data_IF_760629312900
#
_entry.id   IF_760629312900
#
_cell.length_a   1.000
_cell.length_b   1.000
_cell.length_c   1.000
_cell.angle_alpha   90.00
_cell.angle_beta   90.00
_cell.angle_gamma   90.00
#
_symmetry.space_group_name_H-M   'P 1'
#
loop_
_entity.id
_entity.type
_entity.pdbx_description
1 polymer ?
#
# COMPACT_ATOMS: atom_id res chain seq x y z
N UNK A 1 25.58 -31.96 -1.90
CA UNK A 1 26.37 -32.62 -1.32
C UNK A 1 26.28 -32.73 0.85
N UNK A 2 25.92 -30.97 1.25
CA UNK A 2 25.59 -30.57 2.16
C UNK A 2 24.11 -31.27 3.08
N UNK A 3 23.40 -31.28 2.43
CA UNK A 3 22.09 -31.83 2.49
C UNK A 3 21.66 -33.13 2.89
N UNK A 4 23.04 -34.10 1.62
CA UNK A 4 23.08 -35.63 2.62
C UNK A 4 23.83 -35.93 3.25
N UNK A 5 24.80 -35.22 3.34
CA UNK A 5 25.63 -35.24 4.68
C UNK A 5 24.87 -34.93 6.16
N UNK A 6 23.81 -34.02 6.19
CA UNK A 6 23.04 -33.81 7.53
C UNK A 6 22.02 -34.78 7.11
N UNK A 7 21.58 -35.57 5.96
CA UNK A 7 20.51 -36.99 5.78
C UNK A 7 21.29 -38.31 6.85
N UNK A 8 22.33 -38.66 6.15
CA UNK A 8 23.15 -39.83 6.73
C UNK A 8 24.05 -38.92 8.11
N UNK A 9 24.08 -37.68 8.68
CA UNK A 9 24.41 -38.20 10.28
C UNK A 9 22.62 -38.12 10.89
N UNK A 10 22.24 -37.55 10.56
CA UNK A 10 20.48 -37.69 11.18
C UNK A 10 20.10 -39.61 10.95
N UNK A 11 20.29 -40.05 10.05
CA UNK A 11 19.99 -41.24 9.92
C UNK A 11 20.94 -42.16 11.06
N UNK A 12 22.13 -42.02 10.85
CA UNK A 12 23.30 -42.31 11.68
C UNK A 12 22.83 -42.53 13.32
N UNK A 13 22.03 -41.19 13.52
CA UNK A 13 21.67 -41.39 15.26
C UNK A 13 20.60 -42.09 15.47
N UNK A 14 19.44 -42.12 14.10
CA UNK A 14 18.72 -43.04 14.27
C UNK A 14 18.76 -44.51 14.45
N UNK A 15 19.90 -44.73 13.40
CA UNK A 15 20.22 -46.16 13.65
C UNK A 15 21.04 -46.46 15.28
N UNK A 16 21.47 -45.51 15.69
CA UNK A 16 22.75 -46.17 16.68
C UNK A 16 21.33 -46.18 18.14
N UNK A 17 20.57 -45.57 17.80
CA UNK A 17 19.14 -45.96 18.85
C UNK A 17 18.39 -47.06 18.47
N UNK A 18 18.39 -47.91 17.16
CA UNK A 18 17.78 -49.03 16.50
C UNK A 18 18.76 -49.93 17.37
N UNK A 19 19.80 -50.15 17.68
CA UNK A 19 20.88 -51.11 17.83
C UNK A 19 21.28 -50.96 19.68
N UNK A 20 21.22 -49.84 20.04
CA UNK A 20 21.56 -49.91 21.48
C UNK A 20 20.38 -48.30 22.45
N UNK A 21 19.40 -49.14 22.99
CA UNK A 21 18.34 -48.41 23.64
C UNK A 21 18.96 -47.48 24.63
N UNK A 22 19.87 -47.66 25.11
CA UNK A 22 20.40 -46.60 26.02
C UNK A 22 20.87 -45.28 25.67
N UNK A 23 20.98 -45.56 24.43
CA UNK A 23 21.44 -44.16 23.53
C UNK A 23 20.08 -43.63 23.06
N UNK A 24 19.39 -43.72 23.55
CA UNK A 24 17.59 -43.24 23.09
C UNK A 24 17.48 -41.78 23.47
N UNK A 25 17.43 -41.44 25.02
CA UNK A 25 17.74 -40.62 25.88
C UNK A 25 18.62 -39.26 25.06
N UNK A 26 19.34 -40.05 24.49
CA UNK A 26 20.32 -38.95 23.89
C UNK A 26 20.37 -38.43 22.44
N UNK A 27 19.09 -39.24 21.76
CA UNK A 27 19.36 -39.14 20.32
C UNK A 27 18.47 -37.69 20.15
N UNK A 28 17.10 -37.61 20.75
CA UNK A 28 16.78 -35.77 20.68
C UNK A 28 17.83 -34.58 20.74
N UNK A 29 18.66 -34.98 21.63
CA UNK A 29 19.72 -34.10 21.77
C UNK A 29 21.01 -33.72 20.80
N UNK A 30 21.56 -35.23 20.03
CA UNK A 30 21.75 -35.34 18.88
C UNK A 30 21.14 -35.00 17.41
N UNK A 31 20.18 -35.32 17.48
CA UNK A 31 19.24 -34.47 16.43
C UNK A 31 18.88 -33.37 15.91
N UNK A 32 18.65 -32.43 17.97
CA UNK A 32 18.64 -31.21 17.93
C UNK A 32 19.91 -30.51 17.59
N UNK A 33 21.13 -31.01 17.77
CA UNK A 33 22.53 -30.40 17.99
C UNK A 33 22.27 -30.00 16.07
N UNK A 34 22.56 -31.64 15.43
CA UNK A 34 22.18 -31.52 14.01
C UNK A 34 21.51 -30.36 13.35
N UNK A 35 20.21 -30.40 13.78
CA UNK A 35 19.52 -29.32 12.90
C UNK A 35 19.80 -28.21 13.81
N UNK A 36 20.22 -27.29 14.43
CA UNK A 36 21.01 -26.18 14.95
C UNK A 36 21.78 -25.96 13.91
N UNK A 37 22.98 -27.28 13.93
CA UNK A 37 23.96 -26.68 12.99
C UNK A 37 23.56 -26.60 11.44
N UNK A 38 22.83 -27.25 10.77
CA UNK A 38 21.84 -27.15 9.79
C UNK A 38 21.19 -25.61 9.46
N UNK A 39 20.55 -25.02 10.51
CA UNK A 39 19.92 -24.01 10.43
C UNK A 39 20.77 -23.28 10.33
N UNK A 40 21.84 -23.00 11.18
CA UNK A 40 23.28 -21.78 11.18
C UNK A 40 23.98 -21.68 10.09
N UNK A 41 24.00 -22.83 9.46
CA UNK A 41 24.63 -22.38 8.32
C UNK A 41 23.57 -22.78 7.24
N UNK A 42 22.55 -22.45 7.28
CA UNK A 42 21.82 -21.78 6.41
C UNK A 42 21.48 -20.04 6.10
N UNK A 43 21.29 -20.17 7.93
CA UNK A 43 20.93 -18.72 8.38
C UNK A 43 22.46 -17.88 8.33
N UNK A 44 23.55 -17.97 7.83
CA UNK A 44 24.86 -17.59 8.10
C UNK A 44 24.80 -17.65 6.12
N UNK A 45 24.61 -18.26 5.34
CA UNK A 45 24.54 -18.00 3.90
C UNK A 45 23.94 -16.79 3.17
N UNK A 46 22.25 -17.24 4.06
CA UNK A 46 21.27 -15.74 3.65
C UNK A 46 21.58 -14.38 4.22
N UNK A 47 21.81 -14.72 5.46
CA UNK A 47 22.18 -13.60 6.61
C UNK A 47 23.71 -13.17 6.60
N UNK A 48 24.51 -13.12 5.62
CA UNK A 48 25.56 -11.95 5.97
C UNK A 48 25.55 -10.86 6.57
N UNK A 49 26.35 -11.11 7.75
CA UNK A 49 26.33 -10.12 8.57
C UNK A 49 27.08 -8.76 7.98
N UNK A 50 27.52 -8.72 7.21
CA UNK A 50 28.53 -7.65 6.26
C UNK A 50 27.76 -7.07 5.57
N UNK A 51 27.29 -7.99 4.26
CA UNK A 51 26.58 -7.41 3.70
C UNK A 51 24.61 -7.31 4.21
N UNK A 52 24.55 -8.15 4.39
CA UNK A 52 22.64 -8.34 4.86
C UNK A 52 22.01 -7.65 5.84
N UNK A 53 23.24 -6.82 6.70
CA UNK A 53 22.60 -6.01 7.70
C UNK A 53 23.42 -4.62 8.02
N UNK A 54 22.54 -3.82 7.40
CA UNK A 54 22.86 -2.38 7.55
C UNK A 54 23.11 -1.70 8.83
N UNK A 55 23.36 -0.86 9.00
CA UNK A 55 23.90 -0.17 10.85
C UNK A 55 22.21 0.68 10.95
N UNK A 56 21.76 1.04 11.85
CA UNK A 56 20.82 1.92 12.46
C UNK A 56 20.86 2.98 11.69
N UNK A 57 22.09 3.71 11.74
CA UNK A 57 22.72 5.14 10.63
C UNK A 57 22.10 4.72 8.88
N UNK A 58 22.31 3.74 8.59
CA UNK A 58 22.53 3.78 7.17
C UNK A 58 20.91 3.41 6.74
N UNK A 59 20.04 2.79 7.57
CA UNK A 59 18.59 2.36 7.33
C UNK A 59 17.66 3.43 8.15
N UNK A 60 18.35 4.87 8.65
CA UNK A 60 17.64 5.80 8.94
C UNK A 60 16.68 6.82 7.75
N UNK A 61 17.38 6.09 6.95
CA UNK A 61 17.40 6.70 5.11
C UNK A 61 17.49 5.81 4.04
N UNK A 62 16.47 5.15 3.68
CA UNK A 62 16.84 3.78 2.97
C UNK A 62 17.33 4.49 1.28
N UNK A 63 16.51 5.05 1.65
CA UNK A 63 16.70 5.87 -0.26
C UNK A 63 16.98 7.10 0.16
N UNK A 64 18.45 7.92 -0.50
CA UNK A 64 18.59 9.28 -0.58
C UNK A 64 17.97 9.95 -1.71
N UNK A 65 17.03 10.96 -0.80
CA UNK A 65 16.36 12.07 -2.03
C UNK A 65 17.03 12.53 -3.39
N UNK A 66 16.85 12.36 -4.08
CA UNK A 66 17.27 12.91 -5.89
C UNK A 66 16.82 14.57 -5.81
N UNK A 67 17.23 14.58 -7.49
CA UNK A 67 17.02 15.80 -7.94
C UNK A 67 15.32 16.04 -8.07
N UNK A 68 15.10 15.33 -8.42
CA UNK A 68 13.42 14.80 -8.61
C UNK A 68 12.53 15.40 -7.83
N UNK A 69 12.60 14.72 -6.82
CA UNK A 69 12.40 14.37 -5.27
C UNK A 69 12.20 16.02 -4.64
N UNK A 70 12.98 16.53 -4.33
CA UNK A 70 13.93 18.28 -4.34
C UNK A 70 12.94 19.06 -5.12
N UNK A 71 12.93 18.90 -6.42
CA UNK A 71 11.50 19.82 -7.51
C UNK A 71 10.24 19.51 -7.43
N UNK A 72 10.01 18.62 -7.36
CA UNK A 72 8.34 18.46 -6.63
C UNK A 72 8.24 18.78 -5.29
N UNK A 73 8.72 18.64 -4.16
CA UNK A 73 8.97 19.21 -3.18
C UNK A 73 8.50 21.32 -3.19
N UNK A 74 9.81 21.50 -4.11
CA UNK A 74 9.77 22.96 -4.43
C UNK A 74 8.49 23.78 -4.90
N UNK A 75 7.60 23.00 -5.81
CA UNK A 75 7.11 23.20 -6.80
C UNK A 75 5.61 23.31 -6.14
N UNK A 76 5.54 22.34 -5.06
CA UNK A 76 4.16 21.51 -4.26
C UNK A 76 3.98 22.21 -2.84
N UNK A 77 5.31 22.61 -2.53
CA UNK A 77 5.65 23.40 -0.64
C UNK A 77 4.44 24.48 -0.39
N UNK A 78 3.88 25.17 -1.82
CA UNK A 78 3.20 26.32 -1.28
C UNK A 78 1.89 26.04 -1.15
N UNK A 79 1.45 24.72 -1.88
CA UNK A 79 0.00 24.50 -2.32
C UNK A 79 -0.31 23.42 -0.69
N UNK A 80 0.47 23.61 0.25
CA UNK A 80 -0.11 22.68 1.74
C UNK A 80 0.06 24.08 2.75
N UNK A 81 -1.07 24.56 3.11
CA UNK A 81 -1.14 25.07 4.21
C UNK A 81 -0.69 25.20 5.76
N UNK A 82 0.00 26.06 6.07
CA UNK A 82 0.69 25.83 7.40
C UNK A 82 1.81 24.43 6.88
N UNK A 83 2.72 24.73 5.73
CA UNK A 83 3.86 23.82 5.94
C UNK A 83 4.42 23.78 7.11
N UNK A 84 5.10 24.70 7.22
CA UNK A 84 6.62 24.71 8.24
C UNK A 84 5.77 24.51 9.77
N UNK A 85 4.67 24.95 9.66
CA UNK A 85 3.71 24.17 11.03
C UNK A 85 3.84 23.20 11.37
N UNK A 86 3.36 22.38 10.54
CA UNK A 86 2.99 20.96 10.09
C UNK A 86 4.69 19.98 10.16
N UNK A 87 5.49 20.77 9.12
CA UNK A 87 7.07 20.28 9.69
C UNK A 87 7.66 19.89 10.97
N UNK A 88 7.43 21.31 11.59
CA UNK A 88 7.89 21.31 13.06
C UNK A 88 7.09 20.10 13.55
N UNK A 89 5.61 20.03 13.93
CA UNK A 89 5.33 19.28 14.33
C UNK A 89 5.56 17.56 14.66
N UNK A 90 5.86 17.53 12.70
CA UNK A 90 5.85 16.15 12.85
C UNK A 90 7.43 15.42 12.71
N UNK A 91 8.30 16.76 12.88
CA UNK A 91 9.55 16.27 13.43
C UNK A 91 9.66 16.47 15.25
N UNK A 92 8.97 16.89 15.63
CA UNK A 92 8.73 17.09 17.44
C UNK A 92 8.29 15.88 17.37
N UNK A 93 7.72 14.78 17.01
CA UNK A 93 6.58 13.84 17.43
C UNK A 93 7.49 12.51 16.86
N UNK A 94 8.53 13.04 15.24
CA UNK A 94 9.44 11.60 15.59
C UNK A 94 10.39 11.55 16.37
N UNK A 95 11.16 12.69 17.23
CA UNK A 95 12.05 12.83 17.83
C UNK A 95 11.12 12.07 19.56
N UNK A 96 10.21 12.33 20.05
CA UNK A 96 9.69 12.02 20.44
C UNK A 96 9.32 10.29 20.54
N UNK A 97 9.25 10.10 19.29
CA UNK A 97 9.15 8.51 19.34
C UNK A 97 10.05 7.47 18.93
N UNK A 98 11.24 8.38 18.72
CA UNK A 98 12.66 7.88 18.22
C UNK A 98 13.99 7.96 18.77
N UNK A 99 13.71 8.86 19.79
CA UNK A 99 14.14 9.55 20.65
C UNK A 99 15.70 10.15 19.87
N UNK A 100 16.00 9.91 18.42
CA UNK A 100 16.93 10.42 17.35
C UNK A 100 16.48 12.04 17.68
N UNK A 101 17.82 12.69 17.81
CA UNK A 101 17.71 14.06 17.91
C UNK A 101 18.19 14.36 16.54
N UNK A 102 19.28 13.81 16.12
CA UNK A 102 19.97 14.27 14.66
C UNK A 102 19.37 14.58 13.74
N UNK A 103 19.79 16.10 13.58
CA UNK A 103 19.51 16.23 12.12
C UNK A 103 20.39 16.15 11.00
N UNK A 104 19.88 16.18 9.58
CA UNK A 104 21.23 16.54 9.05
C UNK A 104 20.29 17.10 7.80
N UNK A 105 20.86 17.17 6.61
CA UNK A 105 19.58 17.76 5.21
C UNK A 105 18.92 16.75 4.89
N UNK A 106 19.44 15.36 4.51
CA UNK A 106 18.61 14.45 3.92
C UNK A 106 17.86 13.93 4.89
N UNK A 107 17.68 14.14 6.61
CA UNK A 107 16.53 13.78 7.06
C UNK A 107 15.98 15.07 6.99
N UNK A 108 16.25 16.09 7.49
CA UNK A 108 14.40 17.09 6.90
C UNK A 108 14.59 17.49 5.91
N UNK A 109 14.73 16.85 4.48
CA UNK A 109 14.46 16.81 3.29
C UNK A 109 13.19 15.18 3.30
N UNK A 110 13.83 14.93 3.80
CA UNK A 110 12.76 13.30 4.19
C UNK A 110 11.47 14.16 5.24
N UNK A 111 11.47 14.56 6.18
CA UNK A 111 10.28 15.15 6.73
C UNK A 111 9.20 16.14 6.30
N UNK A 112 9.94 16.69 5.48
CA UNK A 112 8.96 17.84 4.17
C UNK A 112 8.66 17.06 3.35
N UNK A 113 9.07 15.59 2.93
CA UNK A 113 8.23 15.40 1.73
C UNK A 113 7.32 14.01 2.29
N UNK A 114 7.79 13.65 3.28
CA UNK A 114 6.87 13.07 3.97
C UNK A 114 5.51 14.33 4.62
N UNK A 115 5.16 14.81 5.09
CA UNK A 115 4.64 16.62 5.56
C UNK A 115 4.06 16.72 4.26
N UNK A 116 4.58 16.69 3.03
CA UNK A 116 4.15 17.13 1.58
C UNK A 116 3.30 15.62 1.15
N UNK A 117 3.50 14.77 1.92
CA UNK A 117 2.95 13.48 1.08
C UNK A 117 1.47 12.90 1.33
N UNK A 118 1.55 13.67 3.40
CA UNK A 118 0.45 13.48 4.27
C UNK A 118 -0.25 14.40 3.59
N UNK A 119 -0.14 15.34 3.17
CA UNK A 119 -0.95 16.98 3.10
C UNK A 119 -1.42 17.09 1.19
N UNK A 120 -1.03 16.07 0.57
CA UNK A 120 -1.13 16.13 -1.15
C UNK A 120 -1.90 14.77 -1.19
N UNK A 121 -2.48 14.45 -2.42
CA UNK A 121 -3.05 13.47 -3.30
C UNK A 121 -2.89 13.50 -4.53
N UNK A 122 -1.53 13.72 -5.11
CA UNK A 122 -1.48 13.29 -6.09
C UNK A 122 -0.70 11.97 -7.04
N UNK A 123 -0.49 11.47 -7.49
CA UNK A 123 0.34 10.21 -8.27
C UNK A 123 1.63 10.72 -9.11
N UNK A 124 2.60 10.15 -8.74
CA UNK A 124 3.66 10.03 -9.63
C UNK A 124 4.23 8.69 -10.68
N UNK A 125 3.97 8.65 -11.73
CA UNK A 125 4.75 7.75 -12.31
C UNK A 125 6.41 7.64 -12.70
N UNK A 126 7.09 6.80 -12.74
CA UNK A 126 8.18 6.27 -12.78
C UNK A 126 8.15 5.95 -14.39
N UNK A 127 9.00 6.24 -15.07
CA UNK A 127 8.93 6.07 -16.77
C UNK A 127 10.35 4.68 -16.29
N UNK A 128 11.48 5.39 -15.55
CA UNK A 128 12.93 4.13 -15.68
C UNK A 128 12.65 3.48 -15.32
N UNK A 129 11.46 2.43 -14.46
CA UNK A 129 10.89 1.78 -14.07
C UNK A 129 9.45 1.72 -13.26
N UNK A 130 8.54 1.04 -13.90
CA UNK A 130 7.54 2.06 -13.44
C UNK A 130 7.01 0.62 -12.49
N UNK A 131 6.65 -0.47 -12.80
CA UNK A 131 6.23 -1.54 -12.02
C UNK A 131 6.95 -1.93 -10.74
N UNK A 132 8.15 -1.76 -10.75
CA UNK A 132 9.24 -2.84 -9.74
C UNK A 132 9.52 -1.30 -9.07
N UNK A 133 9.61 -0.39 -9.13
CA UNK A 133 10.30 1.08 -8.07
C UNK A 133 9.71 1.05 -6.92
N UNK A 134 10.88 0.62 -5.89
CA UNK A 134 10.22 0.95 -4.17
C UNK A 134 10.57 2.27 -4.02
N UNK A 135 11.24 3.04 -4.64
CA UNK A 135 11.81 4.31 -4.34
C UNK A 135 10.75 5.48 -4.25
N UNK A 136 10.34 5.53 -5.55
CA UNK A 136 9.30 6.53 -5.65
C UNK A 136 7.68 6.28 -4.58
N UNK A 137 7.29 4.92 -4.38
CA UNK A 137 6.88 4.61 -3.71
C UNK A 137 7.07 4.91 -2.03
N UNK A 138 8.17 5.14 -1.94
CA UNK A 138 8.63 5.51 -0.56
C UNK A 138 8.65 7.10 -0.16
N UNK A 139 8.79 8.18 -1.42
CA UNK A 139 8.58 9.62 -1.37
C UNK A 139 7.28 9.64 -1.97
N UNK A 140 6.40 9.42 -2.53
CA UNK A 140 5.36 9.63 -3.52
C UNK A 140 4.12 8.58 -3.27
N UNK A 141 2.86 9.30 -3.60
CA UNK A 141 2.09 7.80 -4.36
C UNK A 141 2.54 7.55 -5.15
N UNK A 142 2.72 6.60 -5.60
CA UNK A 142 2.97 5.73 -6.92
C UNK A 142 2.02 5.36 -7.71
N UNK A 143 2.15 5.77 -8.78
CA UNK A 143 1.44 4.81 -10.06
C UNK A 143 1.60 3.23 -10.18
N UNK A 144 2.79 3.06 -10.18
CA UNK A 144 3.47 1.51 -9.96
C UNK A 144 4.30 1.30 -8.44
N UNK A 145 5.24 0.49 -8.89
CA UNK A 145 5.71 -0.06 -7.42
C UNK A 145 5.47 -1.36 -7.07
N UNK A 146 6.94 -1.82 -6.79
CA UNK A 146 6.50 -3.34 -6.08
C UNK A 146 5.74 -3.83 -4.70
N UNK A 147 4.66 -4.64 -5.09
CA UNK A 147 3.78 -4.96 -3.70
C UNK A 147 4.08 -6.59 -4.29
N UNK A 148 3.65 -7.12 -3.10
CA UNK A 148 3.55 -8.71 -2.82
C UNK A 148 2.09 -9.24 -3.04
N UNK A 149 1.41 -7.94 -2.45
CA UNK A 149 -0.28 -8.33 -2.09
C UNK A 149 -0.87 -7.11 -3.48
N UNK A 150 -0.09 -6.65 -4.32
CA UNK A 150 -0.92 -6.20 -5.45
C UNK A 150 -2.26 -6.51 -5.35
N UNK A 151 -3.42 -5.99 -5.99
CA UNK A 151 -4.85 -6.17 -6.64
C UNK A 151 -4.66 -6.33 -7.63
N UNK A 152 -5.29 -7.93 -8.17
CA UNK A 152 -5.09 -8.30 -9.58
C UNK A 152 -5.67 -7.59 -10.61
N UNK A 153 -6.90 -6.86 -10.05
CA UNK A 153 -7.67 -5.56 -10.93
C UNK A 153 -6.52 -4.36 -11.18
N UNK A 154 -5.61 -3.98 -10.58
CA UNK A 154 -4.96 -3.09 -10.83
C UNK A 154 -3.76 -3.55 -11.92
N UNK A 155 -3.43 -5.13 -11.80
CA UNK A 155 -2.15 -5.85 -12.62
C UNK A 155 -2.74 -5.76 -13.68
N UNK A 156 -4.27 -6.05 -14.34
CA UNK A 156 -5.55 -6.52 -14.97
C UNK A 156 -5.60 -4.88 -16.21
N UNK A 157 -4.99 -3.87 -15.18
CA UNK A 157 -5.47 -2.58 -15.89
C UNK A 157 -4.16 -2.21 -16.26
N UNK A 158 -2.92 -2.20 -15.66
CA UNK A 158 -1.39 -2.52 -16.11
C UNK A 158 -1.38 -3.04 -17.40
N UNK A 159 -1.83 -4.58 -17.43
CA UNK A 159 -0.98 -5.01 -18.44
C UNK A 159 -2.15 -4.61 -19.67
N UNK A 160 -3.67 -4.62 -19.92
CA UNK A 160 -4.04 -4.06 -20.96
C UNK A 160 -4.30 -2.70 -21.59
N UNK A 161 -4.05 -1.66 -20.34
CA UNK A 161 -4.01 -0.25 -20.90
C UNK A 161 -2.92 0.53 -20.32
N UNK A 162 -2.91 0.86 -19.33
CA UNK A 162 -2.05 1.71 -18.36
C UNK A 162 -0.43 1.89 -19.29
N UNK A 163 0.09 0.29 -19.35
CA UNK A 163 1.23 -0.21 -19.78
C UNK A 163 1.29 0.42 -21.59
N UNK A 164 0.49 0.57 -22.31
CA UNK A 164 0.47 0.94 -23.37
C UNK A 164 0.46 2.72 -23.52
N UNK A 165 -0.25 3.31 -22.77
CA UNK A 165 0.01 4.34 -22.38
C UNK A 165 1.61 5.15 -22.10
N UNK A 166 1.97 4.35 -20.75
CA UNK A 166 3.13 4.24 -20.65
C UNK A 166 4.29 4.05 -21.58
N UNK A 167 4.44 3.09 -22.30
CA UNK A 167 4.90 3.15 -23.88
C UNK A 167 4.84 3.88 -24.99
N UNK A 168 3.95 4.20 -24.69
CA UNK A 168 3.46 5.54 -25.67
C UNK A 168 4.45 6.77 -25.34
N UNK A 169 4.01 6.76 -24.29
CA UNK A 169 4.60 8.69 -23.53
C UNK A 169 6.27 7.91 -23.33
N UNK A 170 7.02 7.20 -23.68
CA UNK A 170 8.27 6.61 -23.65
C UNK A 170 8.46 6.94 -24.52
N UNK A 171 7.98 6.73 -25.82
CA UNK A 171 8.19 6.75 -27.31
C UNK A 171 8.37 8.30 -27.97
N UNK A 172 7.38 8.98 -27.14
CA UNK A 172 6.92 10.50 -27.55
C UNK A 172 8.20 11.29 -26.76
N UNK A 173 8.85 10.74 -25.84
CA UNK A 173 9.51 11.50 -25.33
C UNK A 173 11.25 11.09 -25.79
N UNK A 174 11.25 9.78 -26.43
CA UNK A 174 12.76 9.44 -27.03
C UNK A 174 12.24 10.24 -28.29
N UNK A 175 11.21 10.49 -29.62
CA UNK A 175 11.11 10.67 -30.86
C UNK A 175 11.13 12.23 -30.44
N UNK A 176 10.07 12.86 -29.80
CA UNK A 176 10.06 14.39 -30.47
C UNK A 176 10.06 15.06 -28.57
N UNK A 177 10.95 14.59 -27.42
CA UNK A 177 10.99 15.41 -26.04
C UNK A 177 9.69 15.96 -25.69
N UNK A 178 8.71 15.70 -26.47
CA UNK A 178 7.17 16.28 -25.95
C UNK A 178 6.17 14.99 -25.37
N UNK A 179 5.12 15.11 -24.70
CA UNK A 179 4.09 14.30 -24.79
C UNK A 179 2.98 15.20 -25.12
N UNK A 180 1.98 14.39 -26.35
CA UNK A 180 1.19 15.18 -26.69
C UNK A 180 0.01 14.05 -26.83
N UNK A 181 -1.28 14.45 -27.17
CA UNK A 181 -2.15 13.04 -27.11
C UNK A 181 -3.38 13.32 -25.67
N UNK A 182 -4.01 12.47 -25.38
CA UNK A 182 -4.67 12.07 -24.01
C UNK A 182 -3.76 10.89 -23.18
N UNK A 183 -4.18 10.43 -22.64
CA UNK A 183 -3.79 9.54 -21.47
C UNK A 183 -4.75 9.57 -20.22
N UNK A 184 -6.07 8.92 -20.44
CA UNK A 184 -6.82 8.27 -20.05
C UNK A 184 -7.19 7.77 -18.99
N UNK A 185 -6.03 7.04 -18.27
CA UNK A 185 -5.20 5.65 -17.33
C UNK A 185 -5.20 6.79 -16.54
N UNK A 186 -3.86 7.64 -16.82
CA UNK A 186 -3.16 7.90 -16.27
C UNK A 186 -3.61 9.19 -15.57
N UNK A 187 -4.98 10.30 -16.27
CA UNK A 187 -5.74 11.01 -16.42
C UNK A 187 -6.36 10.66 -14.74
N UNK A 188 -7.13 9.59 -15.03
CA UNK A 188 -8.33 9.19 -14.10
C UNK A 188 -7.49 8.68 -12.91
N UNK A 189 -6.25 8.59 -12.73
CA UNK A 189 -5.33 8.06 -11.60
C UNK A 189 -4.98 9.25 -10.79
N UNK A 190 -5.13 10.63 -11.13
CA UNK A 190 -4.77 11.87 -10.39
C UNK A 190 -2.92 11.57 -11.06
N UNK A 191 -2.56 11.35 -11.90
CA UNK A 191 -1.21 11.41 -12.18
C UNK A 191 -0.53 13.01 -12.56
N UNK A 192 0.40 13.78 -12.05
CA UNK A 192 0.65 14.65 -11.83
C UNK A 192 1.99 15.04 -12.24
N UNK A 193 3.16 13.91 -11.47
CA UNK A 193 4.31 14.10 -12.29
C UNK A 193 4.83 12.34 -13.02
N UNK A 194 5.86 12.81 -13.79
CA UNK A 194 6.83 11.27 -14.31
C UNK A 194 8.08 11.86 -14.44
N UNK A 195 8.50 10.58 -13.58
CA UNK A 195 10.20 10.40 -13.71
C UNK A 195 10.57 9.83 -14.55
N UNK A 196 11.51 10.88 -15.41
CA UNK A 196 11.93 9.29 -16.17
C UNK A 196 13.61 9.31 -16.07
N UNK A 197 14.18 9.94 -15.32
CA UNK A 197 15.63 10.15 -14.57
C UNK A 197 15.66 10.86 -13.64
N UNK A 198 16.26 9.90 -12.40
CA UNK A 198 15.93 10.75 -10.86
C UNK A 198 16.83 12.07 -10.53
N UNK A 199 17.92 11.91 -11.20
CA UNK A 199 19.18 13.47 -11.61
C UNK A 199 18.87 14.39 -12.71
N UNK A 200 17.54 13.92 -13.54
CA UNK A 200 16.77 14.52 -14.19
C UNK A 200 16.47 16.03 -14.05
N UNK A 201 15.15 16.46 -14.59
CA UNK A 201 14.10 17.17 -14.59
C UNK A 201 12.66 16.22 -14.19
N UNK A 202 11.95 16.97 -13.44
CA UNK A 202 10.53 15.97 -13.25
C UNK A 202 9.71 16.66 -14.45
N UNK A 203 9.22 15.88 -15.17
CA UNK A 203 8.62 15.93 -16.29
C UNK A 203 6.43 16.03 -15.31
N UNK A 204 6.11 17.54 -15.69
CA UNK A 204 4.47 17.72 -15.39
C UNK A 204 3.98 16.90 -16.31
N UNK A 205 2.56 16.25 -15.81
CA UNK A 205 1.57 15.54 -16.49
C UNK A 205 0.07 16.76 -15.83
N UNK A 206 -0.49 17.18 -17.24
CA UNK A 206 -1.26 17.92 -16.74
C UNK A 206 -2.91 17.86 -17.07
N UNK A 207 -3.16 16.62 -17.61
CA UNK A 207 -3.98 15.77 -17.64
C UNK A 207 -4.86 14.84 -16.68
N UNK A 208 -4.45 15.10 -15.77
CA UNK A 208 -4.78 14.64 -14.16
C UNK A 208 -6.09 15.33 -13.82
N UNK A 209 -7.06 14.00 -13.63
CA UNK A 209 -8.68 14.90 -13.33
C UNK A 209 -8.55 14.92 -11.74
N UNK A 210 -7.76 15.19 -11.16
CA UNK A 210 -7.96 15.72 -9.53
C UNK A 210 -8.22 14.20 -8.72
N UNK A 211 -8.61 14.77 -7.55
CA UNK A 211 -8.96 13.59 -6.61
C UNK A 211 -10.68 12.90 -6.92
N UNK A 212 -11.49 13.59 -7.49
CA UNK A 212 -12.88 13.80 -7.38
C UNK A 212 -13.24 14.29 -8.90
N UNK A 213 -14.11 13.89 -9.16
CA UNK A 213 -14.80 14.88 -10.33
C UNK A 213 -16.63 14.46 -10.81
N UNK A 214 -17.17 14.79 -11.03
CA UNK A 214 -18.73 14.51 -11.55
C UNK A 214 -18.45 14.53 -13.15
N UNK A 215 -19.16 13.28 -13.44
CA UNK A 215 -19.35 12.51 -14.91
C UNK A 215 -20.51 13.16 -15.46
N UNK A 216 -21.04 12.81 -16.59
CA UNK A 216 -22.23 13.24 -17.49
C UNK A 216 -22.59 12.16 -17.63
N UNK A 217 -22.43 10.95 -18.17
CA UNK A 217 -22.89 9.34 -18.68
C UNK A 217 -22.52 8.83 -17.77
N UNK A 218 -23.10 7.48 -17.58
CA UNK A 218 -22.56 6.28 -17.06
C UNK A 218 -22.88 5.25 -18.37
N UNK A 219 -21.84 4.73 -19.05
CA UNK A 219 -21.76 3.85 -20.16
C UNK A 219 -21.69 2.50 -19.32
N UNK A 220 -23.50 1.58 -19.25
CA UNK A 220 -23.23 0.59 -18.75
C UNK A 220 -22.28 -0.92 -19.69
N UNK A 221 -21.72 -1.69 -18.89
CA UNK A 221 -21.34 -2.97 -19.61
C UNK A 221 -21.93 -4.09 -18.86
N UNK A 222 -21.83 -5.53 -19.67
CA UNK A 222 -22.15 -6.55 -19.51
C UNK A 222 -21.39 -7.48 -18.03
N UNK A 223 -20.25 -7.17 -18.08
CA UNK A 223 -19.23 -7.67 -17.33
C UNK A 223 -17.89 -7.10 -17.44
N UNK A 224 -17.28 -7.75 -16.68
CA UNK A 224 -15.39 -7.16 -16.54
C UNK A 224 -14.42 -7.37 -17.87
N UNK A 225 -14.83 -8.56 -18.90
CA UNK A 225 -14.09 -8.12 -20.26
C UNK A 225 -14.62 -6.62 -20.98
N UNK A 226 -16.17 -6.85 -21.18
CA UNK A 226 -16.95 -5.61 -21.40
C UNK A 226 -16.57 -4.34 -21.42
N UNK A 227 -15.99 -4.00 -19.60
CA UNK A 227 -15.37 -3.06 -18.98
C UNK A 227 -13.95 -2.63 -19.46
N UNK A 228 -12.89 -3.35 -19.35
CA UNK A 228 -11.93 -3.52 -19.67
C UNK A 228 -11.68 -3.30 -21.34
N UNK A 229 -12.19 -3.36 -22.23
CA UNK A 229 -12.45 -3.55 -23.62
C UNK A 229 -13.13 -1.80 -24.14
N UNK A 230 -13.84 -1.34 -23.20
CA UNK A 230 -14.55 -0.33 -22.80
C UNK A 230 -13.70 1.02 -22.44
N UNK A 231 -12.65 0.49 -21.63
CA UNK A 231 -11.27 1.03 -20.91
C UNK A 231 -10.62 2.16 -22.37
N UNK A 232 -10.78 0.86 -23.29
CA UNK A 232 -9.94 1.58 -24.36
C UNK A 232 -10.69 3.03 -25.36
N UNK A 233 -10.30 4.21 -25.20
CA UNK A 233 -10.61 5.62 -26.05
C UNK A 233 -12.19 5.89 -25.17
N UNK A 234 -11.78 5.35 -23.74
CA UNK A 234 -12.78 6.23 -22.72
C UNK A 234 -12.13 7.71 -22.55
N UNK A 235 -13.24 8.56 -22.37
CA UNK A 235 -13.15 10.07 -21.92
C UNK A 235 -13.48 10.02 -20.49
N UNK A 236 -12.58 9.64 -19.37
CA UNK A 236 -12.98 9.59 -18.08
C UNK A 236 -13.73 10.60 -17.77
N UNK A 237 -13.17 11.97 -18.05
CA UNK A 237 -13.57 13.49 -17.42
C UNK A 237 -15.29 13.73 -17.64
N UNK A 238 -15.94 13.09 -18.70
CA UNK A 238 -17.21 12.72 -18.96
C UNK A 238 -17.82 11.96 -19.05
N UNK A 239 -17.58 10.62 -18.49
CA UNK A 239 -18.35 9.54 -18.85
C UNK A 239 -17.47 8.54 -18.05
N UNK A 240 -18.21 7.70 -17.04
CA UNK A 240 -18.01 5.92 -16.29
C UNK A 240 -18.24 5.27 -16.41
N UNK A 241 -17.60 4.10 -16.78
CA UNK A 241 -17.97 2.73 -17.47
C UNK A 241 -18.28 1.63 -16.27
N UNK A 242 -19.48 1.22 -16.07
CA UNK A 242 -19.94 0.35 -14.61
C UNK A 242 -20.80 -0.62 -15.37
N UNK A 243 -20.14 -1.93 -14.51
CA UNK A 243 -21.10 -3.09 -14.82
C UNK A 243 -22.04 -2.93 -14.68
N UNK A 244 -23.40 -3.91 -15.37
CA UNK A 244 -24.83 -4.28 -15.07
C UNK A 244 -25.40 -3.89 -13.64
N UNK A 245 -24.50 -5.00 -12.55
CA UNK A 245 -24.85 -5.48 -11.49
C UNK A 245 -24.14 -4.54 -10.73
N UNK A 246 -23.91 -3.52 -11.22
CA UNK A 246 -23.15 -1.83 -10.11
C UNK A 246 -24.42 -0.94 -10.43
N UNK A 247 -25.41 -0.64 -11.07
CA UNK A 247 -26.20 0.13 -12.00
C UNK A 247 -27.83 0.24 -11.37
N UNK A 248 -28.02 -0.31 -10.42
CA UNK A 248 -29.24 -0.51 -9.73
C UNK A 248 -29.32 0.63 -8.80
N UNK A 249 -30.38 1.43 -8.90
CA UNK A 249 -31.03 2.53 -8.60
C UNK A 249 -29.68 3.74 -9.26
N UNK A 250 -29.30 3.59 -10.52
CA UNK A 250 -28.37 4.88 -10.73
C UNK A 250 -28.62 5.17 -12.30
N UNK A 251 -29.14 6.73 -12.58
CA UNK A 251 -29.30 7.41 -14.04
C UNK A 251 -28.27 6.89 -15.09
N UNK A 252 -28.92 6.92 -16.35
CA UNK A 252 -27.62 6.85 -17.11
C UNK A 252 -27.09 8.14 -17.41
N UNK A 253 -27.55 9.27 -17.46
CA UNK A 253 -27.19 10.52 -17.60
C UNK A 253 -27.11 11.52 -16.09
N UNK A 254 -26.01 12.25 -16.18
CA UNK A 254 -26.11 13.17 -14.65
C UNK A 254 -25.45 14.65 -14.98
N UNK A 255 -26.09 15.32 -14.14
CA UNK A 255 -24.96 16.55 -14.10
C UNK A 255 -24.23 16.70 -13.90
N UNK A 256 -23.19 17.35 -14.38
CA UNK A 256 -21.82 17.53 -14.18
C UNK A 256 -21.51 18.55 -13.31
N UNK A 257 -23.01 19.53 -13.46
CA UNK A 257 -22.62 21.10 -12.68
C UNK A 257 -22.66 20.83 -11.12
N UNK A 258 -21.43 21.46 -10.80
CA UNK A 258 -20.79 21.63 -9.20
C UNK A 258 -19.65 21.31 -9.32
N UNK A 259 -19.34 20.98 -7.86
CA UNK A 259 -17.81 20.79 -7.69
C UNK A 259 -17.60 19.60 -6.22
N UNK A 260 -16.42 18.83 -6.91
CA UNK A 260 -16.32 18.30 -5.41
C UNK A 260 -14.55 18.02 -5.61
N UNK A 261 -14.49 18.25 -4.08
CA UNK A 261 -12.97 18.62 -3.79
C UNK A 261 -12.66 17.77 -2.26
N UNK A 262 -11.31 17.09 -2.65
CA UNK A 262 -10.51 16.44 -1.24
C UNK A 262 -10.05 17.55 -0.41
N UNK A 263 -11.01 17.50 0.51
CA UNK A 263 -10.34 18.71 2.07
C UNK A 263 -9.74 18.22 2.75
N UNK A 264 -9.83 16.64 2.76
CA UNK A 264 -8.56 15.82 3.84
C UNK A 264 -8.41 14.83 3.49
N UNK A 265 -6.97 14.56 3.88
CA UNK A 265 -6.32 13.35 3.34
C UNK A 265 -5.99 12.34 4.83
N UNK A 266 -6.84 11.50 5.03
CA UNK A 266 -5.31 10.14 5.89
C UNK A 266 -5.63 9.19 5.45
N UNK A 267 -4.80 8.17 5.52
CA UNK A 267 -4.67 6.43 5.13
C UNK A 267 -5.72 6.15 5.03
N UNK A 268 -7.05 5.93 6.23
CA UNK A 268 -8.35 5.22 6.58
C UNK A 268 -9.31 6.51 6.67
N UNK A 269 -9.01 7.62 5.68
CA UNK A 269 -10.13 8.15 6.31
C UNK A 269 -10.17 9.38 4.74
N UNK A 270 -10.82 9.71 3.91
CA UNK A 270 -10.68 10.46 2.86
C UNK A 270 -12.43 11.69 2.88
N UNK A 271 -11.57 12.98 2.91
CA UNK A 271 -13.17 14.01 3.31
C UNK A 271 -13.15 14.65 1.93
N UNK A 272 -14.35 14.63 1.45
CA UNK A 272 -14.41 15.53 0.50
C UNK A 272 -15.73 16.84 0.51
N UNK A 273 -15.13 18.20 0.35
CA UNK A 273 -16.28 19.00 -0.08
C UNK A 273 -17.54 18.64 -1.23
N UNK A 274 -18.69 18.66 -1.33
CA UNK A 274 -19.03 18.70 -2.84
C UNK A 274 -19.66 19.60 -2.09
N UNK A 275 -20.34 20.47 -4.05
CA UNK A 275 -21.45 21.46 -4.07
C UNK A 275 -22.13 21.06 -5.11
N UNK A 276 -23.15 20.95 -5.39
CA UNK A 276 -23.97 20.26 -6.49
C UNK A 276 -25.92 21.00 -6.59
N UNK A 277 -26.18 21.46 -7.31
CA UNK A 277 -27.77 21.77 -7.00
C UNK A 277 -28.64 20.61 -7.59
N UNK A 278 -28.40 19.99 -8.35
CA UNK A 278 -29.04 18.36 -9.00
C UNK A 278 -28.34 17.17 -8.46
N UNK A 279 -28.82 16.26 -7.98
CA UNK A 279 -28.35 14.73 -8.09
C UNK A 279 -27.15 14.59 -9.50
N UNK A 280 -25.86 14.45 -8.93
CA UNK A 280 -24.42 13.79 -9.69
C UNK A 280 -24.31 12.53 -9.44
N UNK A 281 -23.32 11.76 -10.74
CA UNK A 281 -22.62 10.91 -10.30
C UNK A 281 -21.14 11.42 -9.89
N UNK A 282 -20.30 11.00 -9.16
CA UNK A 282 -19.06 10.84 -9.07
C UNK A 282 -18.19 9.99 -8.68
N UNK A 283 -17.07 10.16 -9.66
CA UNK A 283 -15.68 9.48 -9.83
C UNK A 283 -14.63 9.91 -9.03
N UNK A 284 -14.08 8.77 -8.30
CA UNK A 284 -12.85 9.08 -6.90
C UNK A 284 -11.68 8.32 -7.95
N UNK A 285 -10.54 9.15 -7.52
CA UNK A 285 -9.51 8.30 -8.00
C UNK A 285 -8.45 8.22 -6.89
N UNK A 286 -9.35 7.27 -6.43
CA UNK A 286 -8.75 6.18 -5.35
C UNK A 286 -9.42 4.36 -5.96
N UNK A 287 -8.74 3.35 -5.16
CA UNK A 287 -8.56 2.35 -6.12
C UNK A 287 -9.70 1.71 -5.28
N UNK A 288 -11.00 1.26 -5.86
CA UNK A 288 -12.38 -0.02 -5.40
C UNK A 288 -11.75 -0.63 -4.55
N UNK A 289 -11.98 -0.72 -3.01
CA UNK A 289 -11.53 -2.23 -2.73
C UNK A 289 -13.09 -2.44 -1.33
N UNK A 290 -13.79 -3.13 -1.63
CA UNK A 290 -15.28 -3.36 -1.30
C UNK A 290 -14.87 -3.95 0.46
N UNK A 291 -13.99 -4.72 0.63
CA UNK A 291 -13.72 -5.10 1.81
C UNK A 291 -12.93 -4.12 3.07
N UNK A 292 -13.89 -3.47 3.48
CA UNK A 292 -13.75 -2.45 4.59
C UNK A 292 -14.03 -0.37 4.08
N UNK A 293 -13.63 -0.28 3.09
CA UNK A 293 -14.05 1.32 2.23
C UNK A 293 -15.56 1.00 2.84
N UNK A 294 -15.88 1.80 3.54
CA UNK A 294 -17.87 2.64 3.53
C UNK A 294 -17.71 3.90 2.95
N UNK A 295 -18.54 4.28 2.42
CA UNK A 295 -18.82 5.43 1.93
C UNK A 295 -19.89 6.11 2.61
N UNK A 296 -19.98 7.87 2.96
CA UNK A 296 -20.78 8.36 3.41
C UNK A 296 -21.12 9.55 3.12
N UNK A 297 -22.50 9.73 2.85
CA UNK A 297 -23.11 11.10 2.57
C UNK A 297 -23.67 12.62 3.67
N UNK A 298 -22.50 12.99 4.15
CA UNK A 298 -23.48 14.31 5.46
C UNK A 298 -23.72 13.14 6.52
N UNK A 299 -22.75 12.51 6.72
CA UNK A 299 -23.09 11.03 7.43
C UNK A 299 -23.90 10.01 7.63
N UNK A 300 -24.59 9.63 6.56
CA UNK A 300 -24.90 8.65 6.33
C UNK A 300 -24.50 7.80 5.27
N UNK A 301 -24.47 6.12 6.05
CA UNK A 301 -23.57 5.42 5.15
C UNK A 301 -24.54 5.35 3.58
N UNK A 302 -23.67 5.24 2.70
CA UNK A 302 -24.16 5.04 1.84
C UNK A 302 -23.28 3.87 0.51
N UNK A 303 -24.03 3.00 0.00
CA UNK A 303 -23.29 2.30 -0.89
C UNK A 303 -22.27 3.03 -2.50
N UNK A 304 -20.90 2.84 -2.91
CA UNK A 304 -20.40 3.05 -3.34
C UNK A 304 -20.16 1.80 -4.31
N UNK A 305 -19.84 1.79 -5.78
CA UNK A 305 -19.98 0.80 -6.65
C UNK A 305 -17.93 1.27 -7.15
N UNK A 306 -18.08 0.21 -8.02
CA UNK A 306 -17.06 0.10 -8.84
C UNK A 306 -17.21 0.43 -10.10
N UNK A 307 -16.07 1.78 -10.63
CA UNK A 307 -16.28 2.54 -11.59
C UNK A 307 -15.26 2.37 -12.45
N UNK A 308 -14.95 2.46 -14.06
CA UNK A 308 -13.68 2.74 -14.84
C UNK A 308 -12.80 1.46 -14.52
N UNK A 309 -13.47 0.34 -13.97
CA UNK A 309 -12.57 -0.84 -14.00
C UNK A 309 -12.28 -1.16 -12.53
N UNK A 310 -11.69 -0.13 -12.07
CA UNK A 310 -10.70 0.34 -10.82
C UNK A 310 -11.34 1.49 -10.07
N UNK A 311 -12.01 2.01 -9.71
CA UNK A 311 -12.13 3.66 -9.15
C UNK A 311 -13.29 3.48 -8.62
N UNK A 312 -13.61 3.95 -7.70
CA UNK A 312 -14.94 4.06 -6.62
C UNK A 312 -15.89 5.25 -7.68
N UNK A 313 -17.05 4.83 -7.54
CA UNK A 313 -18.10 5.97 -7.99
C UNK A 313 -19.23 6.02 -7.24
N UNK A 314 -19.88 6.96 -6.89
CA UNK A 314 -20.63 7.69 -5.82
C UNK A 314 -21.81 8.20 -6.39
N UNK A 315 -22.83 7.76 -6.12
CA UNK A 315 -24.34 8.70 -6.13
C UNK A 315 -24.29 9.66 -5.48
N UNK A 316 -24.39 10.76 -5.96
CA UNK A 316 -24.77 11.98 -5.26
C UNK A 316 -25.91 12.87 -5.08
N UNK A 317 -26.87 12.53 -3.83
CA UNK A 317 -27.76 13.12 -4.06
C UNK A 317 -27.61 15.15 -4.30
N UNK A 318 -29.06 16.08 -4.60
CA UNK A 318 -29.19 17.79 -4.70
C UNK A 318 -28.79 17.74 -3.42
N UNK A 319 -27.72 18.72 -3.68
CA UNK A 319 -27.53 19.67 -1.97
C UNK A 319 -26.49 19.19 -1.23
N UNK A 320 -25.82 17.85 -1.12
CA UNK A 320 -24.73 17.32 -0.25
C UNK A 320 -23.91 17.94 0.08
N UNK A 321 -23.29 18.22 1.03
CA UNK A 321 -22.51 19.22 1.20
C UNK A 321 -21.16 18.25 1.45
N UNK A 322 -21.04 17.22 2.08
CA UNK A 322 -19.54 16.24 2.16
C UNK A 322 -19.86 14.93 2.15
N UNK A 323 -18.68 14.10 1.50
CA UNK A 323 -18.37 12.77 1.12
C UNK A 323 -17.38 12.73 2.19
N UNK A 324 -17.24 11.44 3.03
CA UNK A 324 -16.60 10.26 3.36
C UNK A 324 -16.16 9.25 3.07
N UNK A 325 -14.95 8.93 2.91
CA UNK A 325 -14.72 7.20 3.21
C UNK A 325 -13.75 6.90 4.26
N UNK A 326 -14.25 6.05 4.81
CA UNK A 326 -13.55 5.17 5.85
C UNK A 326 -13.47 4.06 5.49
N UNK A 327 -11.86 3.82 6.24
CA UNK A 327 -11.15 2.18 6.03
C UNK A 327 -11.70 1.60 7.23
N UNK A 328 -12.81 0.49 7.01
CA UNK A 328 -13.32 0.01 8.82
C UNK A 328 -13.77 -1.08 8.36
N UNK A 329 -12.62 -1.88 8.45
CA UNK A 329 -12.72 -4.14 7.38
C UNK A 329 -12.92 -4.43 8.75
N UNK A 330 -14.45 -5.04 8.76
CA UNK A 330 -14.40 -5.53 10.11
C UNK A 330 -14.25 -6.92 10.37
N UNK A 331 -13.81 -7.72 9.28
CA UNK A 331 -13.25 -8.90 9.29
C UNK A 331 -11.59 -9.00 10.08
N UNK A 332 -10.94 -7.81 9.98
CA UNK A 332 -9.77 -7.85 10.58
C UNK A 332 -10.33 -7.75 12.11
N UNK A 333 -10.92 -6.63 12.70
CA UNK A 333 -11.30 -6.21 14.18
C UNK A 333 -11.62 -7.61 14.78
N UNK A 334 -12.74 -8.43 14.10
CA UNK A 334 -12.86 -9.52 14.37
C UNK A 334 -12.11 -10.38 14.62
N UNK A 335 -11.06 -10.70 13.67
CA UNK A 335 -10.02 -11.61 13.62
C UNK A 335 -8.87 -11.50 14.38
N UNK A 336 -8.40 -10.08 14.39
CA UNK A 336 -7.54 -9.51 15.93
C UNK A 336 -8.12 -9.93 17.34
N UNK A 337 -9.88 -10.02 17.46
CA UNK A 337 -9.74 -10.21 18.81
C UNK A 337 -9.93 -11.64 19.18
N UNK A 338 -10.25 -12.48 18.21
CA UNK A 338 -10.13 -13.92 18.07
C UNK A 338 -8.59 -14.64 17.80
N UNK A 339 -7.69 -13.81 17.86
CA UNK A 339 -6.66 -14.35 17.60
C UNK A 339 -5.41 -13.47 19.28
N UNK A 340 -6.32 -12.64 20.05
CA UNK A 340 -6.14 -11.71 20.71
C UNK A 340 -6.75 -12.71 21.91
N UNK A 341 -7.61 -12.96 21.91
CA UNK A 341 -8.16 -14.16 22.68
C UNK A 341 -7.66 -15.84 22.95
N UNK A 342 -7.43 -15.62 21.85
CA UNK A 342 -6.39 -17.22 21.71
C UNK A 342 -5.20 -17.10 22.35
N UNK A 343 -4.21 -16.07 22.18
CA UNK A 343 -3.03 -16.01 22.88
C UNK A 343 -2.82 -16.02 23.95
N UNK A 344 -4.23 -14.91 24.81
CA UNK A 344 -4.18 -15.24 26.13
C UNK A 344 -4.88 -16.54 26.67
N UNK A 345 -5.75 -17.24 25.68
CA UNK A 345 -6.01 -18.58 26.50
C UNK A 345 -4.27 -19.52 26.87
N UNK A 346 -3.73 -19.22 25.55
CA UNK A 346 -2.76 -19.86 25.41
C UNK A 346 -1.09 -19.53 26.51
N UNK A 347 -1.70 -18.75 27.20
CA UNK A 347 -0.69 -18.31 28.05
C UNK A 347 -1.44 -18.22 29.46
N UNK A 348 -2.46 -18.19 29.63
CA UNK A 348 -2.77 -18.82 30.70
C UNK A 348 -2.59 -20.47 30.53
N UNK A 349 -2.55 -21.46 29.97
CA UNK A 349 -2.51 -22.31 29.85
C UNK A 349 -0.63 -22.90 29.97
N UNK A 350 -0.19 -21.92 29.96
CA UNK A 350 1.71 -22.17 29.59
C UNK A 350 1.80 -21.98 31.09
N UNK A 351 1.26 -20.71 31.95
CA UNK A 351 1.12 -20.41 33.24
C UNK A 351 0.66 -21.27 34.08
N UNK A 352 -0.03 -21.81 34.07
CA UNK A 352 -1.16 -23.25 34.64
C UNK A 352 -0.26 -24.44 34.49
N UNK A 353 0.68 -25.08 33.87
CA UNK A 353 1.78 -25.59 32.98
C UNK A 353 3.04 -25.78 34.22
N UNK A 354 3.40 -24.38 34.13
CA UNK A 354 4.95 -23.70 34.74
C UNK A 354 4.27 -23.81 36.05
N UNK A 355 2.98 -23.82 36.76
CA UNK A 355 2.95 -23.76 38.19
C UNK A 355 2.52 -25.24 38.82
N UNK A 356 1.70 -26.21 38.03
CA UNK A 356 1.83 -27.28 38.09
C UNK A 356 3.35 -28.26 38.22
N UNK A 357 3.97 -27.81 37.43
CA UNK A 357 5.29 -28.01 37.57
C UNK A 357 6.46 -28.01 38.35
N UNK A 358 6.15 -26.50 39.08
CA UNK A 358 6.78 -25.90 39.91
C UNK A 358 6.48 -26.78 41.22
N UNK A 359 5.05 -26.83 41.56
CA UNK A 359 4.60 -27.52 42.64
C UNK A 359 5.08 -29.16 42.85
N UNK A 360 5.51 -30.03 41.76
CA UNK A 360 6.25 -31.30 41.02
C UNK A 360 7.22 -31.06 42.13
N UNK A 361 8.15 -30.06 41.15
CA UNK A 361 9.69 -29.88 41.80
C UNK A 361 9.76 -29.93 43.49
N UNK A 362 9.19 -28.69 43.97
CA UNK A 362 8.83 -28.10 45.18
C UNK A 362 8.44 -29.83 46.04
N UNK A 363 7.30 -30.54 45.67
CA UNK A 363 7.51 -31.48 46.27
C UNK A 363 8.09 -32.91 46.40
N UNK A 364 9.09 -33.02 45.58
CA UNK A 364 10.34 -33.87 45.51
C UNK A 364 11.15 -33.65 46.73
N UNK A 365 11.51 -32.22 46.65
CA UNK A 365 12.54 -31.35 47.45
C UNK A 365 12.57 -31.35 48.84
N UNK A 366 10.72 -31.96 49.19
CA UNK A 366 10.41 -31.95 49.97
C UNK A 366 10.63 -33.17 50.76
N UNK A 367 10.52 -34.42 50.12
CA UNK A 367 10.71 -35.88 50.29
C UNK A 367 12.31 -36.49 50.20
N UNK A 368 13.45 -35.40 49.73
CA UNK A 368 15.30 -35.61 49.75
C UNK A 368 15.18 -34.74 51.31
#
# INVERSE_FOLDING_TARGET
MRSFIIFILGLGVLLAVTFQSKMAQYAAYALGFVFIVDMWSVDHRYFDIKEGFQTARQNSVPFPAQKVEKQILAKEKSGVSEFDSKLKTATNLYKEKTGDTRSNDSKKLQRQLEVLNQNTNFRVLNLGNPWSDARTSYYHKSIGGYHGAKLKIYQELVDFNLGSETKEILNQLQTSGRITGEFPMLSMLNTKYMIGNPEGEVIPFNGGLGNAWFINEIKTVADTDAEMNAMSGLNPDSTAVIQSKFTDGLSTNYSSTGSIELIHYQPNKLTYATNNSEAAFAVFSEIYYPAGWNAYIDGKLTEHVKANYILRGLNIPAGAKEVVFKFEPQTYYTAKTISTMGSLLLLLLCIGMLAQWGKGVLAETKKA
#
